data_IF_812160447011
#
_entry.id   IF_812160447011
#
_cell.length_a   1.000
_cell.length_b   1.000
_cell.length_c   1.000
_cell.angle_alpha   90.00
_cell.angle_beta   90.00
_cell.angle_gamma   90.00
#
_symmetry.space_group_name_H-M   'P 1'
#
loop_
_entity.id
_entity.type
_entity.pdbx_description
1 polymer ?
#
# COMPACT_ATOMS: atom_id res chain seq x y z
N UNK A 1 39.42 9.64 -15.30
CA UNK A 1 38.07 10.37 -15.85
C UNK A 1 37.02 9.32 -15.12
N UNK A 2 36.58 9.73 -13.49
CA UNK A 2 35.88 8.80 -12.12
C UNK A 2 34.50 8.71 -13.19
N UNK A 3 33.74 7.72 -13.82
CA UNK A 3 32.66 7.92 -14.85
C UNK A 3 31.73 7.04 -13.32
N UNK A 4 30.70 7.94 -12.81
CA UNK A 4 30.01 7.93 -11.71
C UNK A 4 29.18 6.45 -12.14
N UNK A 5 28.93 5.40 -11.54
CA UNK A 5 28.43 4.13 -11.75
C UNK A 5 26.63 4.58 -11.75
N UNK A 6 26.16 4.14 -12.42
CA UNK A 6 24.62 4.39 -12.60
C UNK A 6 23.99 3.13 -11.83
N UNK A 7 22.99 3.42 -11.31
CA UNK A 7 22.31 2.26 -10.67
C UNK A 7 20.79 2.41 -11.24
N UNK A 8 20.33 1.21 -11.30
CA UNK A 8 18.81 1.12 -11.83
C UNK A 8 18.44 0.36 -10.86
N UNK A 9 17.30 0.82 -10.21
CA UNK A 9 16.39 0.27 -9.27
C UNK A 9 15.29 0.07 -9.86
N UNK A 10 14.82 -1.51 -10.37
CA UNK A 10 13.87 -2.49 -10.73
C UNK A 10 13.13 -3.14 -9.65
N UNK A 11 11.85 -2.54 -9.59
CA UNK A 11 10.99 -3.09 -9.03
C UNK A 11 10.14 -4.27 -9.22
N UNK A 12 10.09 -5.32 -8.86
CA UNK A 12 9.61 -6.32 -9.68
C UNK A 12 8.65 -7.50 -8.86
N UNK A 13 7.54 -8.04 -8.92
CA UNK A 13 6.57 -8.79 -8.19
C UNK A 13 7.27 -9.91 -7.59
N UNK A 14 7.13 -10.39 -6.10
CA UNK A 14 7.89 -11.31 -5.38
C UNK A 14 7.38 -12.49 -5.59
N UNK A 15 6.13 -13.13 -6.55
CA UNK A 15 6.00 -13.99 -6.78
C UNK A 15 6.39 -14.80 -8.40
N UNK A 16 6.39 -14.10 -9.28
CA UNK A 16 6.68 -14.33 -10.69
C UNK A 16 8.34 -13.69 -10.89
N UNK A 17 8.72 -12.48 -10.35
CA UNK A 17 9.84 -11.66 -10.48
C UNK A 17 9.94 -11.39 -11.75
N UNK A 18 8.87 -11.04 -12.47
CA UNK A 18 9.00 -10.59 -14.02
C UNK A 18 9.31 -8.92 -13.50
N UNK A 19 10.47 -8.22 -14.30
CA UNK A 19 10.63 -7.58 -14.82
C UNK A 19 9.28 -6.86 -15.52
N UNK A 20 9.30 -5.11 -15.67
CA UNK A 20 8.16 -4.39 -16.79
C UNK A 20 6.55 -4.34 -16.20
N UNK A 21 6.21 -5.05 -15.44
CA UNK A 21 4.74 -4.75 -14.97
C UNK A 21 4.73 -4.22 -13.64
N UNK A 22 3.75 -3.69 -13.37
CA UNK A 22 3.47 -2.52 -12.38
C UNK A 22 3.36 -3.45 -11.43
N UNK A 23 3.97 -3.14 -10.26
CA UNK A 23 3.67 -3.95 -8.68
C UNK A 23 3.02 -2.68 -7.47
N UNK A 24 2.19 -3.09 -7.23
CA UNK A 24 1.69 -2.39 -5.84
C UNK A 24 2.61 -3.00 -4.33
N UNK A 25 3.22 -2.25 -3.39
CA UNK A 25 3.16 -2.83 -2.00
C UNK A 25 2.16 -3.04 -0.88
N UNK A 26 2.32 -4.54 -0.37
CA UNK A 26 1.62 -4.56 0.46
C UNK A 26 2.18 -5.12 1.95
N UNK A 27 1.60 -4.35 3.04
CA UNK A 27 1.72 -5.46 4.58
C UNK A 27 0.86 -5.97 5.28
N UNK A 28 1.42 -7.00 4.71
CA UNK A 28 0.31 -7.93 5.73
C UNK A 28 0.88 -8.32 7.20
N UNK A 29 -0.49 -8.81 7.73
CA UNK A 29 0.44 -9.22 9.18
C UNK A 29 -0.61 -10.07 9.26
N UNK A 30 0.30 -10.96 9.80
CA UNK A 30 -0.66 -12.73 10.41
C UNK A 30 -0.19 -12.63 12.05
N UNK A 31 -0.92 -12.17 12.59
CA UNK A 31 -0.48 -12.21 13.74
C UNK A 31 0.73 -11.61 14.55
N UNK A 32 2.06 -12.24 15.00
CA UNK A 32 2.84 -11.83 15.26
C UNK A 32 4.19 -11.34 14.26
N UNK A 33 3.67 -11.97 12.97
CA UNK A 33 4.39 -11.94 11.42
C UNK A 33 3.64 -11.02 10.57
N UNK A 34 4.78 -9.67 11.00
CA UNK A 34 4.61 -8.73 9.49
C UNK A 34 5.59 -9.19 8.01
N UNK A 35 5.11 -9.29 7.39
CA UNK A 35 5.73 -9.42 5.33
C UNK A 35 5.32 -8.52 4.66
N UNK A 36 5.89 -7.91 4.37
CA UNK A 36 6.05 -6.99 2.63
C UNK A 36 6.27 -7.61 1.77
N UNK A 37 5.41 -6.86 0.32
CA UNK A 37 5.45 -8.23 -0.51
C UNK A 37 4.92 -6.88 -1.86
N UNK A 38 6.28 -6.80 -2.62
CA UNK A 38 5.20 -6.43 -3.87
C UNK A 38 4.99 -7.51 -4.71
N UNK A 39 3.45 -6.95 -5.34
CA UNK A 39 2.88 -7.71 -6.31
C UNK A 39 2.24 -7.26 -7.15
N UNK A 40 1.94 -7.83 -8.74
CA UNK A 40 0.73 -7.24 -9.34
C UNK A 40 0.13 -7.40 -9.82
N UNK A 41 -0.88 -7.03 -10.30
CA UNK A 41 -2.48 -6.63 -9.96
C UNK A 41 -3.01 -8.31 -10.02
N UNK A 42 -2.41 -9.01 -11.24
CA UNK A 42 -3.06 -10.90 -11.31
C UNK A 42 -2.79 -11.05 -10.09
N UNK A 43 -1.79 -11.17 -8.93
CA UNK A 43 -1.45 -11.72 -7.79
C UNK A 43 -1.92 -11.33 -6.93
N UNK A 44 -2.03 -9.99 -6.56
CA UNK A 44 -2.38 -8.65 -5.56
C UNK A 44 -4.31 -9.19 -5.51
N UNK A 45 -5.03 -10.09 -6.84
CA UNK A 45 -6.18 -10.06 -6.89
C UNK A 45 -7.22 -10.51 -5.48
N UNK A 46 -6.57 -12.04 -5.37
CA UNK A 46 -7.10 -12.13 -3.54
C UNK A 46 -7.03 -11.18 -2.57
N UNK A 47 -6.22 -10.62 -2.39
CA UNK A 47 -6.05 -9.55 -1.41
C UNK A 47 -7.22 -8.26 -1.82
N UNK A 48 -7.11 -8.15 -3.15
CA UNK A 48 -7.77 -6.55 -3.47
C UNK A 48 -9.83 -6.93 -2.72
N UNK A 49 -9.81 -8.24 -3.53
CA UNK A 49 -10.93 -9.28 -3.35
C UNK A 49 -11.43 -9.16 -1.85
N UNK A 50 -10.21 -9.54 -0.63
CA UNK A 50 -10.27 -9.17 0.38
C UNK A 50 -10.54 -7.88 1.27
N UNK A 51 -9.91 -6.91 0.43
CA UNK A 51 -10.16 -5.63 0.63
C UNK A 51 -11.68 -5.03 0.68
N UNK A 52 -11.98 -5.26 -0.67
CA UNK A 52 -12.63 -4.93 -1.10
C UNK A 52 -14.28 -5.39 -0.31
N UNK A 53 -14.25 -6.15 0.05
CA UNK A 53 -15.28 -6.74 1.20
C UNK A 53 -16.14 -7.73 0.27
N UNK A 54 -15.98 -7.80 -1.24
CA UNK A 54 -16.27 -9.07 -2.09
C UNK A 54 -15.93 -10.45 -1.77
N UNK A 55 -16.71 -11.05 -0.44
CA UNK A 55 -16.04 -12.53 0.22
C UNK A 55 -17.52 -13.18 0.38
N UNK A 56 -17.67 -13.55 -1.06
CA UNK A 56 -18.87 -14.68 -1.63
C UNK A 56 -18.11 -16.08 -1.11
N UNK A 57 -18.74 -16.24 -0.27
CA UNK A 57 -18.59 -18.01 -0.24
C UNK A 57 -19.21 -18.59 -1.22
N UNK A 58 -18.55 -18.72 -2.22
CA UNK A 58 -18.74 -19.06 -3.47
C UNK A 58 -17.72 -18.97 -5.07
N UNK A 59 -16.53 -19.69 -4.86
CA UNK A 59 -15.77 -19.74 -6.22
C UNK A 59 -16.05 -19.32 -7.39
N UNK A 60 -15.60 -18.19 -8.01
CA UNK A 60 -16.20 -18.39 -9.62
C UNK A 60 -15.34 -16.72 -9.92
N UNK A 61 -14.01 -17.09 -10.11
CA UNK A 61 -13.10 -15.99 -10.83
C UNK A 61 -14.27 -15.68 -12.04
N UNK A 62 -14.94 -14.07 -12.43
CA UNK A 62 -15.69 -13.51 -13.20
C UNK A 62 -15.29 -12.28 -13.24
N UNK A 63 -14.82 -11.30 -14.14
CA UNK A 63 -14.69 -10.07 -14.39
C UNK A 63 -16.25 -9.22 -14.77
N UNK A 64 -16.13 -8.64 -13.39
CA UNK A 64 -17.02 -7.15 -13.56
C UNK A 64 -16.25 -5.89 -14.54
N UNK A 65 -15.85 -5.96 -15.65
CA UNK A 65 -15.95 -4.95 -16.29
C UNK A 65 -16.18 -3.46 -16.15
N UNK A 66 -16.16 -3.03 -14.84
CA UNK A 66 -16.93 -1.59 -14.56
C UNK A 66 -16.69 -0.67 -15.71
N UNK A 67 -17.24 -0.18 -16.58
CA UNK A 67 -17.22 1.06 -17.59
C UNK A 67 -17.09 2.65 -16.78
N UNK A 68 -15.94 3.05 -17.65
CA UNK A 68 -15.73 4.52 -16.74
C UNK A 68 -16.50 5.54 -16.88
N UNK A 69 -17.17 5.27 -15.63
CA UNK A 69 -18.23 6.66 -15.34
C UNK A 69 -17.43 7.91 -15.34
N UNK A 70 -17.77 8.47 -16.47
CA UNK A 70 -17.07 10.18 -16.81
C UNK A 70 -17.53 10.95 -15.00
N UNK A 71 -16.46 11.23 -14.67
CA UNK A 71 -16.60 12.19 -13.40
C UNK A 71 -16.92 13.49 -13.95
N UNK A 72 -18.63 14.20 -13.43
CA UNK A 72 -18.17 15.58 -13.88
C UNK A 72 -17.67 16.57 -12.75
N UNK A 73 -16.28 17.12 -13.18
CA UNK A 73 -15.53 18.45 -12.49
C UNK A 73 -16.57 19.05 -11.95
N UNK A 74 -16.36 18.80 -10.75
CA UNK A 74 -16.69 20.19 -9.68
C UNK A 74 -16.16 21.22 -8.93
N UNK A 75 -16.54 22.43 -9.08
CA UNK A 75 -14.87 23.47 -8.74
C UNK A 75 -14.55 23.31 -7.23
N UNK A 76 -13.74 23.60 -6.99
CA UNK A 76 -12.40 24.08 -6.01
C UNK A 76 -13.26 24.69 -4.67
N UNK A 77 -13.58 23.96 -3.55
CA UNK A 77 -13.75 24.51 -2.40
C UNK A 77 -12.60 24.21 -1.52
N UNK A 78 -12.01 26.03 -1.29
CA UNK A 78 -10.43 25.34 -0.44
C UNK A 78 -10.86 25.27 0.72
N UNK A 79 -10.98 23.83 1.36
CA UNK A 79 -10.88 23.09 2.59
C UNK A 79 -9.32 23.16 3.82
N UNK A 80 -9.51 23.60 4.49
CA UNK A 80 -8.45 23.97 5.71
C UNK A 80 -8.00 22.62 5.75
N UNK A 81 -6.88 22.72 5.90
CA UNK A 81 -6.28 21.55 6.15
C UNK A 81 -5.90 21.36 7.96
N UNK A 82 -7.01 20.42 8.21
CA UNK A 82 -6.91 20.37 9.39
C UNK A 82 -6.05 18.57 9.66
N UNK A 83 -4.51 19.65 10.00
CA UNK A 83 -3.32 18.65 9.89
C UNK A 83 -3.73 17.74 11.21
N UNK A 84 -3.66 16.30 10.56
CA UNK A 84 -4.07 15.59 11.77
C UNK A 84 -2.19 15.45 12.39
N UNK A 85 -2.19 15.04 13.28
CA UNK A 85 -1.14 15.12 14.36
C UNK A 85 -0.88 13.74 14.34
N UNK A 86 0.26 12.80 13.62
CA UNK A 86 0.39 11.86 13.85
C UNK A 86 0.83 11.52 15.53
N UNK A 87 1.24 10.10 15.64
CA UNK A 87 2.06 9.77 17.09
C UNK A 87 3.12 10.01 17.35
N UNK A 88 3.01 10.50 18.31
CA UNK A 88 4.61 11.32 18.98
C UNK A 88 5.46 11.24 19.27
N UNK A 89 6.90 10.49 18.02
CA UNK A 89 7.85 9.45 18.38
C UNK A 89 8.42 10.24 19.67
N UNK A 90 8.59 9.34 20.92
CA UNK A 90 8.85 9.74 22.08
C UNK A 90 10.12 9.28 22.38
N UNK A 91 11.44 9.73 22.80
CA UNK A 91 12.56 8.86 22.90
C UNK A 91 12.87 8.14 24.07
N UNK A 92 13.44 7.41 24.61
CA UNK A 92 13.73 6.22 25.73
C UNK A 92 14.09 6.82 27.19
N UNK A 93 14.50 8.09 26.67
CA UNK A 93 14.68 9.13 28.23
C UNK A 93 13.07 9.62 28.23
N UNK A 94 12.32 10.23 27.80
CA UNK A 94 11.24 10.61 27.30
C UNK A 94 9.94 9.79 28.44
N UNK A 95 10.25 8.63 28.12
CA UNK A 95 9.54 7.27 28.84
C UNK A 95 9.49 7.20 30.31
N UNK A 96 10.92 7.13 30.65
CA UNK A 96 11.54 7.07 31.55
C UNK A 96 11.11 8.38 32.94
N UNK A 97 11.08 9.30 32.46
CA UNK A 97 10.26 10.17 33.17
C UNK A 97 8.76 10.48 33.51
N UNK A 98 8.39 9.86 32.59
CA UNK A 98 6.61 9.88 32.46
C UNK A 98 6.14 8.71 33.31
N UNK A 99 6.97 7.81 33.96
CA UNK A 99 7.39 6.70 34.67
C UNK A 99 7.03 7.20 36.28
N UNK A 100 7.27 8.32 36.44
CA UNK A 100 7.75 9.15 38.21
C UNK A 100 6.78 9.73 38.69
N UNK A 101 5.66 9.68 38.30
CA UNK A 101 4.69 10.81 39.10
C UNK A 101 3.52 9.17 40.08
#
# INVERSE_FOLDING_TARGET
MHGKAMELTITVCDVDRQPGRATKRYTLQRGEREVTLDLREEHAGPIEALLDGDYSEGGQGGQSKEEPKRQPVAKKAAATSRRRRGPKVVTLEEIEASKKS
#
